data_IF_187149148590
#
_entry.id   IF_187149148590
#
_cell.length_a   1.000
_cell.length_b   1.000
_cell.length_c   1.000
_cell.angle_alpha   90.00
_cell.angle_beta   90.00
_cell.angle_gamma   90.00
#
_symmetry.space_group_name_H-M   'P 1'
#
loop_
_entity.id
_entity.type
_entity.pdbx_description
1 polymer ?
#
# COMPACT_ATOMS: atom_id res chain seq x y z
N UNK A 1 75.23 3.16 36.35
CA UNK A 1 74.90 1.97 34.99
C UNK A 1 73.11 1.88 35.92
N UNK A 2 72.50 1.32 34.82
CA UNK A 2 71.63 0.60 34.38
C UNK A 2 70.21 1.33 35.47
N UNK A 3 68.66 1.97 35.24
CA UNK A 3 68.04 1.66 34.42
C UNK A 3 66.97 0.64 34.79
N UNK A 4 65.82 0.86 35.03
CA UNK A 4 64.29 0.16 34.58
C UNK A 4 64.54 -0.93 36.76
N UNK A 5 63.35 -0.79 37.20
CA UNK A 5 61.60 -0.13 36.73
C UNK A 5 60.93 -0.57 37.75
N UNK A 6 59.68 -0.12 37.86
CA UNK A 6 58.42 -0.18 36.70
C UNK A 6 56.76 0.26 37.23
N UNK A 7 56.48 0.97 36.98
CA UNK A 7 55.02 1.03 36.69
C UNK A 7 54.17 1.61 38.28
N UNK A 8 53.16 2.52 38.40
CA UNK A 8 52.52 3.09 39.29
C UNK A 8 51.03 3.21 38.38
N UNK A 9 50.41 1.69 38.66
CA UNK A 9 49.11 1.97 37.85
C UNK A 9 47.70 2.98 37.79
N UNK A 10 47.96 4.25 38.00
CA UNK A 10 46.57 5.24 38.42
C UNK A 10 45.65 5.01 37.50
N UNK A 11 44.38 4.39 38.11
CA UNK A 11 43.30 3.96 37.72
C UNK A 11 41.98 5.45 37.47
N UNK A 12 42.39 5.86 36.19
CA UNK A 12 41.61 6.68 35.71
C UNK A 12 40.26 6.95 35.83
N UNK A 13 39.77 6.98 36.86
CA UNK A 13 38.09 6.86 37.26
C UNK A 13 37.66 7.89 35.97
N UNK A 14 37.19 7.96 34.97
CA UNK A 14 36.23 9.58 34.14
C UNK A 14 35.31 9.16 35.24
N UNK A 15 34.94 10.24 35.57
CA UNK A 15 33.12 10.53 35.88
C UNK A 15 32.67 11.05 34.61
N UNK A 16 32.14 10.40 33.77
CA UNK A 16 31.44 10.64 32.76
C UNK A 16 30.10 11.43 33.66
N UNK A 17 29.83 12.47 34.07
CA UNK A 17 28.71 13.54 34.12
C UNK A 17 27.56 13.60 33.15
N UNK A 18 26.43 12.64 33.25
CA UNK A 18 25.57 12.55 31.90
C UNK A 18 25.14 14.11 31.62
N UNK A 19 25.64 14.54 30.47
CA UNK A 19 24.30 15.98 30.03
C UNK A 19 23.52 15.57 29.60
N UNK A 20 22.41 16.18 30.83
CA UNK A 20 20.76 15.90 30.44
C UNK A 20 20.24 16.20 28.99
N UNK A 21 20.01 14.99 28.37
CA UNK A 21 19.84 15.15 26.62
C UNK A 21 18.44 16.07 26.68
N UNK A 22 18.46 17.51 25.99
CA UNK A 22 17.72 18.25 25.84
C UNK A 22 16.39 18.03 25.47
N UNK A 23 15.99 17.12 25.21
CA UNK A 23 14.63 16.41 24.92
C UNK A 23 13.84 16.48 26.44
N UNK A 24 14.83 16.25 27.34
CA UNK A 24 14.22 16.29 28.82
C UNK A 24 14.26 17.76 29.35
N UNK A 25 15.13 18.56 28.99
CA UNK A 25 14.75 19.74 29.42
C UNK A 25 13.57 20.36 28.52
N UNK A 26 13.63 20.17 27.58
CA UNK A 26 12.49 21.02 26.66
C UNK A 26 10.91 20.52 27.21
N UNK A 27 11.05 18.98 27.28
CA UNK A 27 10.19 18.26 28.35
C UNK A 27 9.24 18.92 29.72
N UNK A 28 10.69 18.88 30.46
CA UNK A 28 10.32 20.04 31.99
C UNK A 28 9.98 21.08 31.83
N UNK A 29 10.75 21.96 30.74
CA UNK A 29 10.41 23.66 30.62
C UNK A 29 8.41 23.75 30.18
N UNK A 30 8.19 22.52 29.10
CA UNK A 30 6.64 22.65 28.99
C UNK A 30 6.10 21.37 30.15
N UNK A 31 6.12 20.90 30.65
CA UNK A 31 5.38 20.29 32.03
C UNK A 31 5.17 21.61 33.28
N UNK A 32 6.76 22.42 33.45
CA UNK A 32 5.90 23.76 34.10
C UNK A 32 6.01 24.53 33.91
N UNK A 33 5.30 25.31 32.09
CA UNK A 33 4.46 25.71 31.69
C UNK A 33 3.44 25.78 31.79
N UNK A 34 2.81 24.47 31.07
CA UNK A 34 1.87 24.74 31.77
C UNK A 34 1.22 24.34 33.11
N UNK A 35 1.82 24.33 34.23
CA UNK A 35 1.63 24.38 35.46
C UNK A 35 1.85 25.87 35.99
N UNK A 36 2.07 26.89 35.40
CA UNK A 36 2.01 28.06 35.67
C UNK A 36 0.92 28.60 34.82
N UNK A 37 0.44 28.15 33.56
CA UNK A 37 -0.56 28.57 32.99
C UNK A 37 -2.13 28.00 34.10
N UNK A 38 -1.65 26.81 34.83
CA UNK A 38 -3.10 26.54 36.16
C UNK A 38 -3.18 27.27 36.91
N UNK A 39 -1.84 27.91 37.52
CA UNK A 39 -1.27 28.24 38.49
C UNK A 39 -1.97 30.04 38.03
N UNK A 40 -2.03 30.47 37.08
CA UNK A 40 -2.83 31.52 36.34
C UNK A 40 -1.68 32.72 36.46
N UNK A 41 -0.48 32.50 36.55
CA UNK A 41 0.67 32.56 36.59
C UNK A 41 1.41 33.15 34.80
N UNK A 42 0.23 33.81 33.65
CA UNK A 42 0.71 34.08 32.58
C UNK A 42 1.52 33.98 31.58
N UNK A 43 2.32 35.09 32.57
CA UNK A 43 3.60 35.78 32.18
C UNK A 43 4.82 34.97 32.30
N UNK A 44 5.20 33.74 33.19
CA UNK A 44 5.82 32.72 33.17
C UNK A 44 5.42 31.92 32.63
N UNK A 45 4.21 31.28 32.45
CA UNK A 45 3.92 30.05 31.71
C UNK A 45 4.27 30.60 29.92
N UNK A 46 4.14 31.72 29.46
CA UNK A 46 4.48 32.20 27.98
C UNK A 46 6.47 31.98 27.79
N UNK A 47 7.18 32.78 29.29
CA UNK A 47 8.60 32.30 29.17
C UNK A 47 8.82 31.19 28.97
N UNK A 48 8.63 29.99 29.53
CA UNK A 48 8.44 28.49 29.60
C UNK A 48 8.61 28.12 28.49
N UNK A 49 7.06 27.89 27.94
CA UNK A 49 6.67 27.63 26.51
C UNK A 49 7.18 28.52 25.33
N UNK A 50 7.53 29.44 25.63
CA UNK A 50 8.71 30.07 24.11
C UNK A 50 9.53 29.43 24.31
N UNK A 51 10.20 29.26 25.60
CA UNK A 51 11.87 28.47 25.35
C UNK A 51 11.72 26.77 25.27
N UNK A 52 10.27 26.57 25.51
CA UNK A 52 10.14 24.62 25.41
C UNK A 52 9.81 24.50 23.29
N UNK A 53 9.81 25.56 23.06
CA UNK A 53 9.22 25.55 21.72
C UNK A 53 10.80 26.15 20.33
N UNK A 54 11.52 26.61 21.39
CA UNK A 54 13.42 26.79 20.81
C UNK A 54 13.39 25.70 20.01
N UNK A 55 14.30 25.80 19.09
CA UNK A 55 15.08 24.58 18.01
C UNK A 55 16.17 23.65 18.70
N UNK A 56 16.11 23.53 19.97
CA UNK A 56 17.16 22.92 21.07
C UNK A 56 17.61 21.58 20.20
N UNK A 57 18.54 21.93 19.09
CA UNK A 57 18.74 20.37 18.74
C UNK A 57 18.02 19.17 18.43
N UNK A 58 18.37 18.35 17.40
CA UNK A 58 17.86 17.47 16.97
C UNK A 58 16.96 16.54 17.95
N UNK A 59 17.06 16.50 19.12
CA UNK A 59 15.79 15.83 19.88
C UNK A 59 15.06 16.84 20.76
N UNK A 60 14.14 17.93 19.89
CA UNK A 60 13.71 18.75 20.71
C UNK A 60 12.31 17.86 20.88
N UNK A 61 11.23 18.75 21.16
CA UNK A 61 9.85 18.52 21.77
C UNK A 61 9.30 17.30 20.50
N UNK A 62 8.57 16.34 20.90
CA UNK A 62 7.80 15.65 20.09
C UNK A 62 6.81 16.40 19.03
N UNK A 63 6.10 16.01 17.88
CA UNK A 63 5.16 16.95 17.29
C UNK A 63 3.71 16.98 17.89
N UNK A 64 3.66 16.46 18.85
CA UNK A 64 2.14 16.24 20.16
C UNK A 64 2.62 17.36 21.24
N UNK A 65 3.99 17.34 21.67
CA UNK A 65 4.22 18.30 22.60
C UNK A 65 4.26 19.21 22.15
N UNK A 66 4.74 20.02 21.16
CA UNK A 66 5.01 21.19 20.18
C UNK A 66 3.32 21.78 19.88
N UNK A 67 2.66 20.34 19.23
CA UNK A 67 0.88 21.09 19.49
C UNK A 67 0.74 21.71 20.90
N UNK A 68 0.62 21.07 22.12
CA UNK A 68 0.65 21.11 22.68
C UNK A 68 1.12 22.45 23.52
N UNK A 69 2.13 22.61 23.48
CA UNK A 69 2.95 23.78 23.83
C UNK A 69 2.66 25.23 23.25
N UNK A 70 1.87 24.60 21.92
CA UNK A 70 1.35 26.01 21.34
C UNK A 70 -0.10 26.21 21.59
N UNK A 71 -0.54 25.79 22.22
CA UNK A 71 -1.85 25.89 22.35
C UNK A 71 -2.15 26.49 23.32
N UNK A 72 -0.85 25.69 24.66
CA UNK A 72 -0.86 26.64 25.80
C UNK A 72 -0.63 28.09 26.06
N UNK A 73 0.61 28.51 24.72
CA UNK A 73 1.27 29.29 24.77
C UNK A 73 0.14 30.11 24.06
N UNK A 74 -0.45 30.22 23.38
CA UNK A 74 -1.36 31.22 22.69
C UNK A 74 -2.57 31.48 23.75
N UNK A 75 -2.94 30.47 24.27
CA UNK A 75 -3.88 30.61 25.59
C UNK A 75 -3.15 31.49 26.63
N UNK A 76 -2.06 31.77 27.34
CA UNK A 76 -1.47 32.37 28.12
C UNK A 76 -1.48 33.79 27.11
N UNK A 77 -1.07 34.19 26.12
CA UNK A 77 -0.79 35.37 25.13
C UNK A 77 -2.47 35.88 25.02
N UNK A 78 -3.53 35.03 25.19
CA UNK A 78 -4.86 35.39 24.96
C UNK A 78 -5.08 35.94 26.13
N UNK A 79 -5.23 35.89 27.44
CA UNK A 79 -5.11 36.16 29.02
C UNK A 79 -3.87 36.96 29.66
N UNK A 80 -2.91 37.34 28.30
CA UNK A 80 -2.32 38.68 28.67
C UNK A 80 -2.41 40.14 28.16
N UNK A 81 -3.96 39.65 27.04
CA UNK A 81 -4.03 40.79 25.97
C UNK A 81 -3.45 40.86 24.79
N UNK A 82 -2.41 39.45 24.81
CA UNK A 82 -1.47 40.02 23.83
C UNK A 82 -1.59 39.45 22.22
N UNK A 83 -3.22 39.46 21.79
CA UNK A 83 -3.80 38.63 20.90
C UNK A 83 -3.08 38.78 19.69
N UNK A 84 -2.28 39.57 19.14
CA UNK A 84 -1.58 39.31 18.03
C UNK A 84 -0.52 38.37 18.31
N UNK A 85 0.20 37.92 19.47
CA UNK A 85 1.13 36.86 19.78
C UNK A 85 0.19 35.45 19.71
N UNK A 86 -0.92 35.88 20.44
CA UNK A 86 -1.72 34.47 20.44
C UNK A 86 -2.25 33.58 18.40
N UNK A 87 -2.85 35.38 18.37
CA UNK A 87 -2.74 34.51 16.89
C UNK A 87 -1.64 34.20 15.92
N UNK A 88 -0.76 34.82 15.92
CA UNK A 88 0.71 34.54 15.14
C UNK A 88 0.75 32.49 16.05
N UNK A 89 1.03 32.35 17.06
CA UNK A 89 0.69 30.93 17.71
C UNK A 89 0.04 30.32 17.11
N UNK A 90 -1.54 31.08 17.37
CA UNK A 90 -2.51 29.51 16.61
C UNK A 90 -2.54 29.50 15.15
N UNK A 91 -1.67 30.52 14.47
CA UNK A 91 -1.71 30.33 12.56
C UNK A 91 -1.33 28.84 12.40
N UNK A 92 0.23 29.59 13.56
CA UNK A 92 1.25 28.41 13.41
C UNK A 92 0.83 26.64 13.41
N UNK A 93 -0.30 26.69 14.57
CA UNK A 93 -1.03 25.54 14.77
C UNK A 93 -1.76 25.04 13.86
N UNK A 94 -2.37 25.88 13.94
CA UNK A 94 -3.47 25.57 12.80
C UNK A 94 -3.24 25.46 11.10
N UNK A 95 -1.73 25.78 10.63
CA UNK A 95 -1.30 25.63 9.76
C UNK A 95 -0.43 23.99 9.49
N UNK A 96 0.03 23.81 10.91
CA UNK A 96 0.91 22.33 10.69
C UNK A 96 -0.64 21.10 11.26
N UNK A 97 -1.46 21.71 12.12
CA UNK A 97 -2.82 20.80 11.97
C UNK A 97 -3.69 21.21 11.70
N UNK A 98 -4.65 21.46 10.33
CA UNK A 98 -5.77 21.87 10.43
C UNK A 98 -6.88 21.19 10.75
N UNK A 99 -6.83 20.28 12.04
CA UNK A 99 -7.68 19.31 12.14
C UNK A 99 -7.62 19.40 14.07
N UNK A 100 -6.88 20.20 14.27
CA UNK A 100 -6.87 20.86 15.63
C UNK A 100 -7.85 21.43 16.01
N UNK A 101 -8.11 20.77 17.44
CA UNK A 101 -9.55 21.79 17.98
C UNK A 101 -9.01 22.01 19.38
N UNK A 102 -8.64 23.28 20.43
CA UNK A 102 -8.36 23.31 21.49
C UNK A 102 -10.08 22.74 22.39
N UNK A 103 -9.93 21.90 23.59
CA UNK A 103 -10.55 21.18 24.18
C UNK A 103 -11.24 22.25 25.43
N UNK A 104 -12.50 22.04 24.89
CA UNK A 104 -13.24 23.61 25.70
C UNK A 104 -13.72 23.17 27.01
N UNK A 105 -13.33 22.48 27.54
CA UNK A 105 -13.20 21.59 29.18
C UNK A 105 -12.27 22.34 29.64
N UNK A 106 -10.89 22.56 28.71
CA UNK A 106 -9.75 22.77 28.83
C UNK A 106 -9.38 24.23 29.37
N UNK A 107 -9.56 24.78 27.87
CA UNK A 107 -9.79 26.22 27.61
C UNK A 107 -10.84 26.75 27.31
N UNK A 108 -11.32 28.33 28.07
CA UNK A 108 -12.37 28.73 28.37
C UNK A 108 -12.49 29.48 26.98
N UNK A 109 -14.03 30.21 26.76
CA UNK A 109 -14.35 30.42 25.62
C UNK A 109 -14.04 31.61 25.08
N UNK A 110 -13.16 32.54 25.29
CA UNK A 110 -12.56 33.20 25.35
C UNK A 110 -11.44 32.91 24.55
N UNK A 111 -10.69 32.04 25.01
CA UNK A 111 -9.34 31.49 23.80
C UNK A 111 -9.92 30.43 22.72
N UNK A 112 -11.14 29.44 23.06
CA UNK A 112 -11.34 28.95 21.99
C UNK A 112 -12.35 29.63 20.76
N UNK A 113 -12.78 30.60 20.94
CA UNK A 113 -13.13 31.99 19.60
C UNK A 113 -11.79 32.33 19.46
N UNK A 114 -10.77 33.19 20.07
CA UNK A 114 -10.16 33.60 19.33
C UNK A 114 -9.20 32.58 17.99
N UNK A 115 -9.36 30.95 18.50
CA UNK A 115 -8.83 29.79 18.05
C UNK A 115 -9.60 29.89 16.54
N UNK A 116 -10.94 29.72 17.05
CA UNK A 116 -12.02 29.69 15.57
C UNK A 116 -12.17 30.52 14.66
N UNK A 117 -11.57 32.00 15.44
CA UNK A 117 -11.06 32.92 14.12
C UNK A 117 -9.92 32.83 13.39
N UNK A 118 -9.20 32.36 13.93
CA UNK A 118 -7.87 32.12 13.14
C UNK A 118 -8.13 30.79 12.44
N UNK A 119 -8.73 29.63 12.70
CA UNK A 119 -9.37 28.76 11.45
C UNK A 119 -10.25 29.71 10.30
N UNK A 120 -11.09 30.31 10.65
CA UNK A 120 -12.03 30.77 9.75
C UNK A 120 -11.20 31.74 9.02
N UNK A 121 -10.15 32.51 9.21
CA UNK A 121 -9.02 33.41 8.22
C UNK A 121 -7.87 32.79 7.47
N UNK A 122 -7.52 31.70 8.27
CA UNK A 122 -6.39 30.88 7.78
C UNK A 122 -6.90 29.26 7.40
N UNK A 123 -7.51 29.52 5.75
CA UNK A 123 -7.83 28.73 4.71
C UNK A 123 -6.02 27.44 5.06
N UNK A 124 -6.18 26.25 5.14
CA UNK A 124 -5.67 25.48 4.96
C UNK A 124 -6.10 24.26 5.08
N UNK A 125 -5.15 23.00 3.97
CA UNK A 125 -6.16 21.52 3.85
C UNK A 125 -4.89 20.92 4.40
N UNK A 126 -5.10 19.85 5.11
CA UNK A 126 -4.09 18.43 5.27
C UNK A 126 -4.57 17.25 5.07
N UNK A 127 -4.13 16.36 3.81
CA UNK A 127 -4.42 14.86 3.66
C UNK A 127 -3.60 13.74 4.74
N UNK A 128 -4.36 12.66 4.61
CA UNK A 128 -4.49 11.47 5.26
C UNK A 128 -4.64 10.64 3.92
N UNK A 129 -4.26 9.75 4.16
CA UNK A 129 -4.00 8.34 3.19
C UNK A 129 -3.14 7.21 3.65
N UNK A 130 -3.75 6.10 3.47
CA UNK A 130 -3.36 4.64 3.78
C UNK A 130 -2.21 4.82 3.02
N UNK A 131 -0.50 4.28 4.06
CA UNK A 131 0.66 4.33 3.62
C UNK A 131 1.21 3.12 2.79
N UNK A 132 0.34 1.90 2.18
CA UNK A 132 0.24 1.44 1.21
C UNK A 132 -1.58 0.68 1.02
N UNK A 133 -1.90 0.77 0.02
CA UNK A 133 -3.57 0.27 -0.53
C UNK A 133 -3.32 -0.52 -2.19
N UNK A 134 -3.59 -1.70 -1.87
CA UNK A 134 -3.88 -2.30 -2.95
C UNK A 134 -5.72 -2.16 -3.65
N UNK A 135 -5.49 -1.65 -4.50
CA UNK A 135 -7.12 -1.04 -5.66
C UNK A 135 -7.57 -2.22 -6.84
N UNK A 136 -8.54 -2.34 -7.50
CA UNK A 136 -8.36 -2.80 -8.66
C UNK A 136 -8.96 -1.65 -9.87
N UNK A 137 -7.92 -1.63 -10.40
CA UNK A 137 -8.24 -0.42 -11.58
C UNK A 137 -9.55 -0.25 -12.21
N UNK A 138 -10.47 0.66 -11.99
CA UNK A 138 -11.67 1.01 -12.01
C UNK A 138 -12.72 0.15 -11.39
N UNK A 139 -12.52 -0.30 -10.52
CA UNK A 139 -13.57 -1.58 -9.26
C UNK A 139 -13.27 -0.93 -8.30
N UNK A 140 -12.35 -0.36 -7.85
CA UNK A 140 -12.06 0.34 -6.20
C UNK A 140 -11.19 1.72 -6.54
N UNK A 141 -11.66 2.28 -5.42
CA UNK A 141 -10.76 3.96 -5.22
C UNK A 141 -9.76 3.79 -4.50
N UNK A 142 -8.60 4.50 -4.54
CA UNK A 142 -7.58 4.53 -3.85
C UNK A 142 -8.05 5.72 -2.70
N UNK A 143 -8.32 5.86 -1.80
CA UNK A 143 -9.01 7.48 -0.81
C UNK A 143 -7.98 7.84 -0.19
N UNK A 144 -8.10 9.23 -0.32
CA UNK A 144 -7.14 9.98 0.08
C UNK A 144 -8.69 11.35 1.02
N UNK A 145 -8.20 11.36 2.65
CA UNK A 145 -8.98 12.20 2.97
C UNK A 145 -8.44 13.87 3.53
N UNK A 146 -9.15 14.37 2.39
CA UNK A 146 -8.73 15.91 2.52
C UNK A 146 -9.57 16.52 3.96
N UNK A 147 -8.83 17.27 4.77
CA UNK A 147 -9.71 18.37 5.92
C UNK A 147 -8.79 19.44 5.69
N UNK A 148 -10.08 20.09 5.74
CA UNK A 148 -10.00 21.68 6.09
C UNK A 148 -10.20 22.40 7.42
N UNK A 149 -9.67 23.51 7.48
CA UNK A 149 -9.34 24.64 8.69
C UNK A 149 -10.89 24.79 9.32
N UNK A 150 -11.86 25.69 7.91
CA UNK A 150 -12.92 26.16 7.59
C UNK A 150 -12.93 26.45 6.25
N UNK A 151 -14.41 26.79 5.69
CA UNK A 151 -14.93 26.35 4.61
C UNK A 151 -13.82 27.64 3.32
N UNK A 152 -13.73 26.88 2.27
CA UNK A 152 -13.06 27.84 0.98
C UNK A 152 -13.31 26.40 0.07
N UNK A 153 -12.70 27.35 -1.47
CA UNK A 153 -12.37 26.13 -2.35
C UNK A 153 -11.52 25.34 -2.42
N UNK A 154 -11.52 23.97 -3.48
CA UNK A 154 -10.88 23.18 -3.15
C UNK A 154 -10.70 22.40 -4.45
N UNK A 155 -9.31 22.00 -5.14
CA UNK A 155 -9.26 21.59 -6.33
C UNK A 155 -8.35 20.52 -6.46
N UNK A 156 -8.76 19.24 -6.09
CA UNK A 156 -8.24 18.38 -6.28
C UNK A 156 -7.64 17.56 -7.53
N UNK A 157 -6.25 17.32 -7.60
CA UNK A 157 -5.63 17.38 -9.18
C UNK A 157 -4.91 15.30 -8.87
N UNK A 158 -4.52 14.70 -9.54
CA UNK A 158 -3.23 13.76 -9.70
C UNK A 158 -2.86 14.29 -11.25
N UNK A 159 -1.65 13.84 -11.29
CA UNK A 159 -0.43 14.52 -11.94
C UNK A 159 0.70 13.53 -12.08
N UNK A 160 1.14 13.46 -13.39
CA UNK A 160 2.46 12.60 -13.54
C UNK A 160 3.69 13.35 -12.29
N UNK A 161 4.90 12.73 -12.70
CA UNK A 161 5.89 13.41 -12.24
C UNK A 161 6.44 14.23 -12.91
N UNK A 162 6.33 14.24 -14.41
CA UNK A 162 6.69 15.61 -15.89
C UNK A 162 5.10 16.83 -15.38
N UNK A 163 4.44 16.62 -14.40
CA UNK A 163 3.39 17.99 -14.50
C UNK A 163 1.94 17.76 -15.00
N UNK A 164 1.87 16.51 -16.37
CA UNK A 164 0.58 16.37 -16.72
C UNK A 164 -0.34 16.03 -15.72
N UNK A 165 -1.84 16.09 -16.23
CA UNK A 165 -2.51 15.90 -15.41
C UNK A 165 -3.23 14.89 -16.24
N UNK A 166 -3.38 13.77 -14.69
CA UNK A 166 -4.04 12.50 -14.96
C UNK A 166 -5.42 12.67 -14.90
N UNK A 167 -5.81 13.03 -14.04
CA UNK A 167 -7.48 13.06 -13.42
C UNK A 167 -7.57 14.66 -12.45
N UNK A 168 -8.65 14.50 -12.49
CA UNK A 168 -9.27 15.83 -11.07
C UNK A 168 -10.21 14.77 -10.78
N UNK A 169 -9.76 14.99 -9.31
CA UNK A 169 -10.29 13.88 -8.39
C UNK A 169 -11.46 14.70 -7.46
N UNK A 170 -11.27 15.71 -7.61
CA UNK A 170 -12.37 17.39 -6.88
C UNK A 170 -12.47 18.35 -7.11
N UNK A 171 -13.42 19.20 -7.75
CA UNK A 171 -13.26 20.46 -7.42
C UNK A 171 -14.94 20.78 -6.93
N UNK A 172 -14.69 21.53 -5.97
CA UNK A 172 -15.93 21.97 -4.98
C UNK A 172 -15.55 22.74 -3.90
N UNK A 173 -16.50 23.26 -3.10
CA UNK A 173 -16.50 24.33 -1.99
C UNK A 173 -16.44 23.03 -0.68
N UNK A 174 -15.22 22.63 0.01
CA UNK A 174 -14.83 22.06 1.35
C UNK A 174 -15.49 22.69 2.36
N UNK A 175 -16.13 22.11 3.76
CA UNK A 175 -16.41 22.87 4.95
C UNK A 175 -15.34 22.27 6.04
N UNK A 176 -15.35 20.71 6.16
CA UNK A 176 -14.63 20.39 7.21
C UNK A 176 -13.67 19.12 6.42
N UNK A 177 -14.47 18.50 5.86
CA UNK A 177 -13.55 16.94 5.09
C UNK A 177 -14.25 16.51 3.89
N UNK A 178 -13.29 15.92 2.98
CA UNK A 178 -13.74 15.55 1.93
C UNK A 178 -13.07 14.07 1.25
N UNK A 179 -13.50 13.10 0.57
CA UNK A 179 -12.67 11.74 0.54
C UNK A 179 -12.57 12.00 -1.02
N UNK A 180 -11.33 12.32 -1.52
CA UNK A 180 -10.87 12.03 -2.80
C UNK A 180 -10.38 10.49 -3.06
N UNK A 181 -11.22 10.55 -4.34
CA UNK A 181 -11.26 9.58 -4.88
C UNK A 181 -10.72 8.83 -6.17
N UNK A 182 -9.77 7.79 -6.35
CA UNK A 182 -9.27 7.50 -7.43
C UNK A 182 -8.97 6.38 -7.86
N UNK A 183 -9.83 6.10 -9.08
CA UNK A 183 -9.80 4.76 -9.49
C UNK A 183 -8.96 4.16 -10.45
N UNK A 184 -7.02 5.08 -10.29
CA UNK A 184 -6.27 4.35 -11.04
C UNK A 184 -6.30 4.43 -12.71
N UNK A 185 -7.25 4.92 -13.20
CA UNK A 185 -7.89 5.59 -14.44
C UNK A 185 -7.31 7.29 -14.69
N UNK A 186 -7.02 7.40 -15.55
CA UNK A 186 -6.69 8.94 -16.50
C UNK A 186 -7.96 9.02 -17.23
N UNK A 187 -7.90 10.28 -17.78
CA UNK A 187 -9.15 10.97 -18.24
C UNK A 187 -9.58 10.62 -19.41
N UNK A 188 -8.86 9.51 -19.86
CA UNK A 188 -9.24 8.24 -20.93
C UNK A 188 -10.47 7.00 -20.83
N UNK A 189 -9.78 7.06 -19.01
CA UNK A 189 -10.50 5.75 -19.02
C UNK A 189 -9.42 4.41 -18.75
N UNK A 190 -8.41 5.04 -19.16
CA UNK A 190 -7.26 3.94 -19.25
C UNK A 190 -6.51 3.71 -17.80
N UNK A 191 -5.72 2.88 -18.11
CA UNK A 191 -5.20 1.93 -16.85
C UNK A 191 -3.55 2.76 -16.68
N UNK A 192 -3.33 3.66 -15.77
CA UNK A 192 -1.88 4.14 -15.50
C UNK A 192 -1.20 3.39 -15.41
N UNK A 193 0.13 3.44 -15.82
CA UNK A 193 1.61 3.03 -16.16
C UNK A 193 2.09 2.95 -14.45
N UNK A 194 2.83 1.84 -14.14
CA UNK A 194 3.52 1.84 -12.96
C UNK A 194 4.56 3.15 -13.32
N UNK A 195 4.79 3.75 -12.01
CA UNK A 195 5.51 4.64 -12.11
C UNK A 195 5.29 6.01 -10.90
N UNK A 196 5.86 7.43 -10.33
CA UNK A 196 5.35 8.53 -9.44
C UNK A 196 4.40 9.79 -10.36
N UNK A 197 3.25 9.69 -9.24
CA UNK A 197 2.34 10.52 -9.62
C UNK A 197 2.35 11.45 -8.09
N UNK A 198 1.71 12.45 -8.09
CA UNK A 198 1.29 13.50 -7.10
C UNK A 198 0.23 13.99 -6.87
N UNK A 199 -0.48 13.66 -5.73
CA UNK A 199 -1.77 14.32 -5.60
C UNK A 199 -1.70 15.56 -5.16
N UNK A 200 -2.23 16.76 -5.95
CA UNK A 200 -1.90 17.84 -6.10
C UNK A 200 -3.10 18.68 -5.03
N UNK A 201 -3.39 19.27 -3.93
CA UNK A 201 -4.60 19.70 -3.61
C UNK A 201 -4.23 20.91 -3.06
N UNK A 202 -5.07 21.69 -4.12
CA UNK A 202 -4.80 23.12 -3.76
C UNK A 202 -5.97 23.97 -3.55
N UNK A 203 -5.85 24.91 -2.71
CA UNK A 203 -6.67 25.48 -1.69
C UNK A 203 -6.72 27.04 -1.93
N UNK A 204 -8.03 27.39 -2.31
CA UNK A 204 -8.34 29.02 -2.99
C UNK A 204 -9.20 29.98 -2.14
N UNK A 205 -9.60 30.79 -2.31
CA UNK A 205 -10.64 31.71 -1.75
C UNK A 205 -11.23 31.96 -2.97
N UNK A 206 -11.08 32.28 -4.37
CA UNK A 206 -11.58 32.71 -5.51
C UNK A 206 -11.01 31.62 -6.74
N UNK A 207 -11.27 31.00 -7.21
CA UNK A 207 -10.96 30.02 -8.23
C UNK A 207 -9.53 30.73 -8.42
N UNK A 208 -8.92 32.09 -9.30
CA UNK A 208 -7.15 32.20 -9.40
C UNK A 208 -6.65 32.98 -8.35
N UNK A 209 -7.54 32.89 -7.04
CA UNK A 209 -6.67 33.26 -5.91
C UNK A 209 -6.15 32.06 -4.97
N UNK A 210 -5.42 31.32 -5.62
CA UNK A 210 -4.14 30.43 -4.57
C UNK A 210 -3.95 30.72 -3.66
N UNK A 211 -4.44 29.97 -2.73
CA UNK A 211 -3.64 30.58 -0.90
C UNK A 211 -2.20 29.57 -0.52
N UNK A 212 -2.90 28.72 -0.55
CA UNK A 212 -1.88 27.20 -0.29
C UNK A 212 -2.08 25.90 -1.28
N UNK A 213 -0.99 25.10 -1.57
CA UNK A 213 -1.06 23.64 -2.05
C UNK A 213 -0.66 22.63 -1.47
N UNK A 214 -1.03 21.48 -1.28
CA UNK A 214 -0.75 20.52 -0.51
C UNK A 214 -0.30 19.14 -1.48
N UNK A 215 1.20 18.75 -1.72
CA UNK A 215 1.37 17.89 -2.35
C UNK A 215 1.34 16.85 -1.86
N UNK A 216 0.75 15.34 -2.24
CA UNK A 216 1.03 13.94 -1.30
C UNK A 216 1.65 12.96 -2.79
N UNK A 217 3.29 12.78 -2.57
CA UNK A 217 3.69 11.67 -3.49
C UNK A 217 3.15 10.48 -3.53
N UNK A 218 3.35 9.71 -4.76
CA UNK A 218 2.68 8.28 -5.26
C UNK A 218 3.59 8.01 -5.48
N UNK A 219 3.52 6.61 -5.61
CA UNK A 219 4.14 5.45 -6.03
C UNK A 219 3.01 4.45 -6.34
N UNK A 220 3.08 4.24 -8.06
CA UNK A 220 2.60 3.45 -8.28
C UNK A 220 2.69 1.78 -8.86
N UNK A 221 2.38 1.05 -8.37
CA UNK A 221 3.22 -0.45 -9.29
C UNK A 221 1.68 -1.13 -9.44
N UNK A 222 2.13 -1.61 -11.35
CA UNK A 222 0.85 -2.60 -11.45
C UNK A 222 1.33 -3.80 -11.61
N UNK A 223 0.31 -4.72 -10.85
CA UNK A 223 0.75 -6.20 -10.46
C UNK A 223 -0.37 -6.94 -12.27
N UNK A 224 0.19 -7.28 -13.34
CA UNK A 224 -0.98 -7.65 -14.14
C UNK A 224 -1.18 -9.22 -13.14
N UNK A 225 -2.84 -9.11 -13.17
CA UNK A 225 -3.05 -10.12 -12.12
C UNK A 225 -3.10 -11.49 -13.15
N UNK A 226 -3.42 -12.81 -12.07
CA UNK A 226 -3.10 -13.58 -12.19
C UNK A 226 -4.21 -14.21 -13.34
N UNK A 227 -3.55 -15.25 -14.42
CA UNK A 227 -4.24 -15.51 -15.53
C UNK A 227 -4.83 -16.74 -15.65
N UNK A 228 -6.26 -17.43 -16.23
CA UNK A 228 -6.57 -18.73 -15.41
C UNK A 228 -5.69 -19.53 -16.49
N UNK A 229 -5.61 -20.93 -15.74
CA UNK A 229 -4.39 -21.51 -16.69
C UNK A 229 -5.54 -21.98 -17.75
N UNK A 230 -4.45 -22.34 -18.76
CA UNK A 230 -4.87 -22.82 -20.38
C UNK A 230 -5.89 -24.08 -20.14
N UNK A 231 -6.95 -24.51 -20.78
CA UNK A 231 -7.41 -25.29 -20.36
C UNK A 231 -6.36 -27.03 -21.71
N UNK A 232 -6.35 -28.07 -20.60
CA UNK A 232 -6.00 -29.00 -20.82
C UNK A 232 -5.84 -29.52 -22.52
N UNK A 233 -5.64 -29.97 -23.71
CA UNK A 233 -5.65 -30.29 -24.79
C UNK A 233 -6.35 -31.61 -24.57
N UNK A 234 -7.63 -31.56 -25.74
CA UNK A 234 -8.71 -32.74 -25.54
C UNK A 234 -7.45 -34.49 -25.61
N UNK A 235 -8.34 -35.71 -24.87
CA UNK A 235 -7.07 -36.93 -25.25
C UNK A 235 -7.07 -37.16 -26.62
N UNK A 236 -6.14 -38.02 -27.29
CA UNK A 236 -5.96 -38.70 -28.42
C UNK A 236 -6.80 -39.59 -28.14
N UNK A 237 -7.60 -40.22 -28.71
CA UNK A 237 -8.33 -41.70 -29.23
C UNK A 237 -7.76 -42.60 -29.26
N UNK A 238 -7.42 -43.60 -28.63
CA UNK A 238 -6.83 -44.87 -29.22
C UNK A 238 -7.76 -45.82 -29.43
N UNK A 239 -8.60 -45.99 -30.81
CA UNK A 239 -9.52 -46.53 -31.37
C UNK A 239 -8.63 -47.70 -31.70
N UNK A 240 -9.52 -48.78 -30.93
CA UNK A 240 -8.96 -50.42 -30.65
C UNK A 240 -8.40 -51.40 -31.91
N UNK A 241 -8.05 -51.98 -32.15
CA UNK A 241 -7.01 -52.50 -33.15
C UNK A 241 -8.06 -53.10 -34.34
N UNK A 242 -7.86 -52.83 -35.60
CA UNK A 242 -8.80 -52.23 -36.74
C UNK A 242 -7.82 -53.78 -37.48
N UNK A 243 -8.03 -55.33 -36.86
CA UNK A 243 -7.93 -56.32 -37.62
C UNK A 243 -8.91 -56.88 -38.61
N UNK A 244 -8.42 -55.98 -39.44
CA UNK A 244 -8.87 -56.09 -41.56
C UNK A 244 -8.04 -56.43 -42.08
N UNK A 245 -7.40 -57.85 -41.86
CA UNK A 245 -6.48 -58.96 -43.09
C UNK A 245 -6.38 -60.23 -42.15
N UNK A 246 -7.87 -60.96 -42.54
CA UNK A 246 -7.60 -62.73 -42.71
C UNK A 246 -7.55 -62.47 -43.78
N UNK A 247 -6.47 -63.64 -44.04
CA UNK A 247 -6.12 -64.40 -45.88
C UNK A 247 -6.88 -65.80 -45.27
N UNK A 248 -7.42 -66.04 -46.28
CA UNK A 248 -8.14 -67.30 -46.07
C UNK A 248 -6.85 -68.51 -46.39
N UNK A 249 -6.26 -69.02 -45.62
CA UNK A 249 -5.35 -70.27 -45.86
C UNK A 249 -6.51 -71.90 -44.87
N UNK A 250 -6.46 -72.27 -46.01
CA UNK A 250 -7.06 -73.34 -45.73
C UNK A 250 -6.13 -74.74 -45.08
N UNK A 251 -6.33 -75.20 -43.88
CA UNK A 251 -5.72 -76.30 -43.29
C UNK A 251 -6.97 -76.87 -42.38
N UNK A 252 -6.79 -78.29 -42.49
CA UNK A 252 -8.19 -78.87 -41.69
C UNK A 252 -7.36 -79.31 -40.58
N UNK A 253 -7.65 -79.76 -39.48
CA UNK A 253 -7.24 -80.36 -38.15
C UNK A 253 -7.71 -80.10 -36.84
N UNK A 254 -8.83 -81.28 -36.15
CA UNK A 254 -9.56 -80.81 -34.76
C UNK A 254 -8.57 -81.20 -33.92
N UNK A 255 -9.04 -80.01 -32.61
CA UNK A 255 -8.56 -81.09 -31.21
C UNK A 255 -9.00 -79.62 -30.37
N UNK A 256 -10.24 -80.08 -29.31
CA UNK A 256 -10.26 -78.56 -28.29
C UNK A 256 -10.48 -79.24 -27.21
N UNK A 257 -9.68 -78.87 -25.90
CA UNK A 257 -9.95 -78.74 -24.87
C UNK A 257 -9.58 -76.94 -24.36
N UNK A 258 -10.78 -76.93 -23.37
CA UNK A 258 -10.56 -75.56 -22.50
C UNK A 258 -10.07 -75.37 -21.33
N UNK A 259 -10.03 -74.56 -20.70
CA UNK A 259 -9.32 -73.74 -19.84
C UNK A 259 -9.87 -74.55 -18.33
N UNK A 260 -8.34 -74.55 -17.61
CA UNK A 260 -8.37 -74.79 -15.92
C UNK A 260 -7.88 -73.87 -15.02
N UNK A 261 -8.50 -73.02 -14.75
CA UNK A 261 -8.52 -72.21 -13.54
C UNK A 261 -8.03 -72.16 -12.22
N UNK A 262 -7.81 -71.27 -11.60
CA UNK A 262 -7.38 -70.78 -9.98
C UNK A 262 -6.79 -72.42 -9.38
N UNK A 263 -5.84 -71.64 -8.78
CA UNK A 263 -5.53 -72.78 -7.62
C UNK A 263 -4.19 -71.90 -6.82
N UNK A 264 -4.35 -71.52 -5.30
CA UNK A 264 -3.37 -71.17 -4.33
C UNK A 264 -2.38 -72.33 -3.95
N UNK A 265 -1.08 -72.67 -3.93
CA UNK A 265 -0.05 -73.40 -2.98
C UNK A 265 1.00 -73.40 -3.49
N UNK A 266 1.79 -73.18 -2.09
CA UNK A 266 3.17 -73.35 -2.45
C UNK A 266 3.95 -74.53 -2.13
N UNK A 267 5.22 -74.57 -2.58
CA UNK A 267 6.34 -75.58 -2.39
C UNK A 267 6.58 -76.26 -3.27
N UNK A 268 8.43 -75.75 -3.54
CA UNK A 268 9.19 -76.36 -3.93
C UNK A 268 9.68 -76.53 -5.18
N UNK A 269 10.42 -75.59 -5.87
CA UNK A 269 11.16 -75.48 -7.15
C UNK A 269 11.37 -76.76 -7.95
N UNK A 270 10.71 -77.24 -8.86
CA UNK A 270 12.19 -77.91 -10.25
C UNK A 270 12.16 -76.58 -11.56
N UNK A 271 13.31 -76.41 -11.71
CA UNK A 271 14.12 -75.63 -13.07
C UNK A 271 13.15 -75.89 -13.99
N UNK A 272 13.08 -74.54 -14.01
CA UNK A 272 12.54 -74.30 -15.73
C UNK A 272 13.39 -74.55 -16.89
N UNK A 273 12.79 -75.78 -17.53
CA UNK A 273 13.93 -76.20 -19.14
C UNK A 273 13.13 -75.57 -19.83
N UNK A 274 14.39 -74.24 -20.49
CA UNK A 274 14.06 -73.55 -21.30
C UNK A 274 14.04 -74.60 -23.03
N UNK A 275 12.71 -74.88 -22.91
CA UNK A 275 12.61 -75.45 -24.71
C UNK A 275 12.71 -74.09 -25.35
N UNK A 276 13.75 -73.77 -25.95
CA UNK A 276 13.41 -73.18 -27.39
C UNK A 276 13.14 -74.15 -28.57
N UNK A 277 11.83 -74.09 -28.67
CA UNK A 277 10.82 -74.94 -30.33
C UNK A 277 10.92 -73.46 -30.61
N UNK A 278 11.13 -72.99 -31.59
CA UNK A 278 11.35 -72.34 -32.56
C UNK A 278 9.85 -72.59 -33.52
N UNK A 279 8.94 -72.03 -32.92
CA UNK A 279 7.55 -71.66 -33.26
C UNK A 279 8.02 -70.18 -34.09
N UNK A 280 7.34 -70.76 -35.53
CA UNK A 280 7.42 -69.14 -36.58
C UNK A 280 6.25 -68.61 -35.93
N UNK A 281 5.97 -68.03 -35.04
CA UNK A 281 5.08 -66.72 -34.74
C UNK A 281 4.77 -65.80 -35.89
N UNK A 282 3.37 -65.96 -36.71
CA UNK A 282 2.99 -65.29 -37.08
C UNK A 282 2.91 -63.68 -36.49
N UNK A 283 3.76 -62.83 -36.99
CA UNK A 283 3.64 -61.34 -36.28
C UNK A 283 2.68 -60.49 -36.80
N UNK A 284 1.39 -60.66 -35.75
CA UNK A 284 0.62 -59.40 -36.12
C UNK A 284 1.00 -57.72 -36.02
N UNK A 285 1.36 -57.23 -37.07
CA UNK A 285 1.71 -55.71 -37.14
C UNK A 285 0.74 -54.80 -36.70
N UNK A 286 0.12 -55.19 -35.81
CA UNK A 286 -0.90 -53.85 -35.18
C UNK A 286 -0.37 -52.51 -34.81
N UNK A 287 0.04 -51.36 -36.19
CA UNK A 287 0.25 -50.10 -35.95
C UNK A 287 -0.94 -49.67 -34.91
N UNK A 288 -1.55 -49.16 -33.61
CA UNK A 288 -2.08 -48.58 -33.48
C UNK A 288 -2.60 -46.77 -34.24
N UNK A 289 -3.37 -46.92 -34.62
CA UNK A 289 -4.35 -45.98 -35.63
C UNK A 289 -4.71 -45.17 -34.39
N UNK A 290 -3.41 -44.05 -33.84
CA UNK A 290 -4.08 -43.15 -33.14
C UNK A 290 -4.82 -42.14 -33.86
N UNK A 291 -6.56 -41.77 -33.42
CA UNK A 291 -7.19 -41.09 -34.50
C UNK A 291 -7.11 -39.86 -33.59
N UNK A 292 -7.05 -38.72 -34.40
CA UNK A 292 -7.12 -37.56 -33.78
C UNK A 292 -8.25 -37.07 -32.47
N UNK A 293 -8.06 -36.11 -31.55
CA UNK A 293 -9.08 -35.92 -30.64
C UNK A 293 -10.59 -35.79 -31.43
N UNK A 294 -11.48 -36.16 -31.17
CA UNK A 294 -13.05 -35.86 -31.93
C UNK A 294 -13.24 -34.51 -32.57
N UNK A 295 -14.35 -34.68 -33.42
CA UNK A 295 -14.82 -33.22 -33.82
C UNK A 295 -15.45 -32.82 -32.33
N UNK A 296 -16.06 -32.84 -32.08
CA UNK A 296 -16.90 -32.31 -30.87
C UNK A 296 -15.68 -32.12 -29.40
N UNK A 297 -15.05 -33.16 -29.56
CA UNK A 297 -14.03 -32.52 -27.85
C UNK A 297 -12.94 -31.50 -28.62
N UNK A 298 -12.65 -31.62 -29.86
CA UNK A 298 -12.04 -30.29 -30.75
C UNK A 298 -13.15 -28.84 -30.31
N UNK A 299 -14.43 -29.16 -30.79
CA UNK A 299 -15.05 -28.00 -30.65
C UNK A 299 -15.45 -27.77 -29.24
N UNK A 300 -15.83 -28.12 -28.22
CA UNK A 300 -15.37 -28.00 -26.89
C UNK A 300 -13.95 -27.03 -26.36
N UNK A 301 -13.55 -28.05 -26.53
CA UNK A 301 -11.95 -27.82 -26.34
C UNK A 301 -11.91 -26.01 -26.86
N UNK A 302 -12.19 -25.94 -27.82
CA UNK A 302 -11.96 -24.24 -28.86
C UNK A 302 -12.68 -23.48 -27.67
N UNK A 303 -13.93 -23.55 -27.49
CA UNK A 303 -14.92 -22.85 -27.07
C UNK A 303 -14.42 -22.43 -25.21
N UNK A 304 -13.72 -23.62 -24.66
CA UNK A 304 -13.32 -23.46 -23.51
C UNK A 304 -12.10 -22.42 -23.73
N UNK A 305 -11.18 -22.65 -24.70
CA UNK A 305 -9.85 -21.59 -25.05
C UNK A 305 -10.45 -20.38 -24.69
N UNK A 306 -11.55 -20.24 -26.01
CA UNK A 306 -11.92 -18.51 -26.34
C UNK A 306 -12.46 -18.10 -25.03
N UNK A 307 -13.70 -18.97 -24.51
CA UNK A 307 -13.95 -18.12 -22.66
C UNK A 307 -12.85 -17.91 -21.79
N UNK A 308 -11.52 -19.00 -21.48
CA UNK A 308 -10.90 -18.34 -21.17
C UNK A 308 -9.78 -17.04 -21.75
N UNK A 309 -9.26 -17.28 -22.83
CA UNK A 309 -9.16 -15.72 -23.27
C UNK A 309 -9.92 -14.60 -23.17
N UNK A 310 -10.85 -14.76 -23.52
CA UNK A 310 -12.18 -13.30 -23.08
C UNK A 310 -12.14 -13.41 -21.67
N UNK A 311 -12.00 -13.95 -20.68
CA UNK A 311 -11.52 -13.75 -19.12
C UNK A 311 -10.29 -13.43 -18.96
N UNK A 312 -9.28 -14.17 -19.20
CA UNK A 312 -8.16 -13.27 -19.26
C UNK A 312 -7.81 -11.83 -20.13
N UNK A 313 -8.54 -11.87 -21.19
CA UNK A 313 -8.42 -10.05 -21.14
C UNK A 313 -8.88 -9.04 -20.35
N UNK A 314 -10.40 -9.71 -20.28
CA UNK A 314 -11.13 -8.89 -18.90
C UNK A 314 -10.21 -8.44 -17.80
N UNK A 315 -9.32 -9.58 -16.85
CA UNK A 315 -8.70 -9.41 -16.15
C UNK A 315 -7.41 -8.39 -16.44
N UNK A 316 -6.67 -8.73 -17.06
CA UNK A 316 -5.95 -7.51 -17.75
C UNK A 316 -6.27 -6.14 -18.04
N UNK A 317 -7.55 -5.94 -18.35
CA UNK A 317 -8.11 -4.48 -18.47
C UNK A 317 -8.08 -4.08 -17.14
N UNK A 318 -8.21 -4.92 -15.86
CA UNK A 318 -8.54 -4.19 -14.55
C UNK A 318 -7.23 -4.94 -13.37
N UNK A 319 -6.23 -4.44 -13.78
CA UNK A 319 -4.71 -5.07 -12.99
C UNK A 319 -4.87 -4.31 -11.73
N UNK A 320 -4.29 -5.63 -10.83
CA UNK A 320 -4.35 -4.96 -9.21
C UNK A 320 -3.19 -3.80 -9.11
N UNK A 321 -2.92 -2.56 -8.63
CA UNK A 321 -2.43 -1.42 -8.61
C UNK A 321 -2.13 -1.99 -6.88
N UNK A 322 -0.82 -1.03 -6.47
CA UNK A 322 -0.66 -1.13 -4.99
C UNK A 322 0.33 0.45 -5.60
N UNK A 323 -0.44 1.35 -4.30
CA UNK A 323 -0.31 2.46 -4.35
C UNK A 323 0.71 3.14 -2.95
N UNK A 324 1.61 3.30 -2.94
CA UNK A 324 2.36 4.06 -1.78
C UNK A 324 2.14 5.21 -1.71
N UNK A 325 2.08 5.73 -0.63
CA UNK A 325 2.28 7.31 -0.22
C UNK A 325 3.30 7.75 0.31
N UNK A 326 3.72 8.90 -0.08
CA UNK A 326 4.97 9.64 0.97
C UNK A 326 4.53 10.68 1.88
N UNK A 327 5.21 10.96 2.19
CA UNK A 327 4.74 12.15 3.62
C UNK A 327 4.38 13.27 2.35
N UNK A 328 3.06 14.12 2.90
CA UNK A 328 2.46 15.28 2.50
C UNK A 328 3.46 16.30 2.40
N UNK A 329 3.57 17.05 1.09
CA UNK A 329 4.67 18.21 1.64
C UNK A 329 3.76 19.87 1.36
N UNK A 330 3.16 20.67 2.48
CA UNK A 330 2.80 21.89 1.89
C UNK A 330 3.12 22.91 1.69
N UNK A 331 3.07 23.37 0.67
CA UNK A 331 3.83 25.27 -0.23
C UNK A 331 2.46 26.14 0.24
N UNK A 332 3.13 27.65 0.75
CA UNK A 332 2.73 28.48 0.48
C UNK A 332 2.55 29.41 -1.17
N UNK A 333 0.99 29.74 -1.88
CA UNK A 333 1.55 30.52 -2.65
C UNK A 333 0.81 29.27 -4.11
N UNK A 334 0.77 29.61 -5.05
CA UNK A 334 0.56 28.76 -6.66
C UNK A 334 1.70 28.07 -6.62
N UNK A 335 1.14 27.16 -7.36
CA UNK A 335 1.77 25.58 -7.64
C UNK A 335 2.73 26.05 -9.10
N UNK A 336 3.96 26.45 -8.38
CA UNK A 336 5.19 26.39 -9.61
C UNK A 336 5.90 25.21 -9.39
#
# INVERSE_FOLDING_TARGET
>A
MTRLGRLVGTALWLSLAPVPAAAQTASVLLAEGIRAYRDLEFAVAVQLLRRALEPTDTRGLSPADRQRAQVYLGAADVFRDELDQAVATFRTLVLADPRFRPDSLVFPPRVTQVFQDVLQTNKAVALAAPREARVRAGDQGFAVRAYATSRHALQAQITSVRGELIATLYRGQITDSVVLTWGGLDAAGAVVSAGRYTVVVTSSVLPDQVLRSVRLPLEVTVNPLDTLPWPPAPPRTTRGWDLRFVIPGVVVGAGLAVPAALGVGGGKSPRIALGLAFGTMGIIGGRPRTSGPSASANAEWRAQVAAVQQENQRRRNRPQMVIRTGPPESREGPTR
#
